data_IF_041310198819
#
_entry.id   IF_041310198819
#
_cell.length_a   1.000
_cell.length_b   1.000
_cell.length_c   1.000
_cell.angle_alpha   90.00
_cell.angle_beta   90.00
_cell.angle_gamma   90.00
#
_symmetry.space_group_name_H-M   'P 1'
#
loop_
_entity.id
_entity.type
_entity.pdbx_description
1 polymer ?
#
# COMPACT_ATOMS: atom_id res chain seq x y z
N UNK A 1 -24.48 3.63 7.54
CA UNK A 1 -24.14 2.93 7.56
C UNK A 1 -23.52 1.95 6.57
N UNK A 2 -22.73 2.70 5.73
CA UNK A 2 -21.87 1.87 4.26
C UNK A 2 -21.00 2.43 3.78
N UNK A 3 -19.96 2.19 4.20
CA UNK A 3 -18.25 2.72 4.05
C UNK A 3 -17.86 1.64 3.94
N UNK A 4 -17.41 0.42 5.16
CA UNK A 4 -17.14 -0.63 5.65
C UNK A 4 -16.46 -2.18 4.37
N UNK A 5 -16.92 -1.52 3.31
CA UNK A 5 -16.83 -2.97 2.27
C UNK A 5 -16.39 -2.32 0.87
N UNK A 6 -15.07 -1.19 0.97
CA UNK A 6 -14.61 -1.18 -0.30
C UNK A 6 -13.20 -1.78 0.14
N UNK A 7 -12.17 -2.43 -1.12
CA UNK A 7 -11.14 -2.64 -1.36
C UNK A 7 -10.12 -1.27 -1.30
N UNK A 8 -10.56 -0.52 -1.30
CA UNK A 8 -9.66 0.63 -1.76
C UNK A 8 -9.92 1.51 -0.24
N UNK A 9 -8.81 2.08 0.83
CA UNK A 9 -8.76 2.72 1.95
C UNK A 9 -8.39 3.71 1.92
N UNK A 10 -8.06 5.11 2.90
CA UNK A 10 -7.59 5.93 3.29
C UNK A 10 -7.12 6.05 4.02
N UNK A 11 -5.87 6.07 5.05
CA UNK A 11 -5.38 6.35 6.29
C UNK A 11 -5.07 7.78 6.37
N UNK A 12 -6.34 8.58 6.99
CA UNK A 12 -6.26 9.85 7.24
C UNK A 12 -5.25 10.33 8.13
N UNK A 13 -4.27 10.85 8.02
CA UNK A 13 -3.42 11.92 9.07
C UNK A 13 -3.39 13.21 9.35
N UNK A 14 -3.16 13.62 10.25
CA UNK A 14 -3.15 15.12 10.50
C UNK A 14 -1.68 15.50 10.75
N UNK A 15 -0.87 16.59 11.01
CA UNK A 15 0.42 17.18 10.60
C UNK A 15 1.32 16.50 11.89
N UNK A 16 0.38 16.23 13.11
CA UNK A 16 1.20 15.77 14.52
C UNK A 16 1.10 13.99 14.46
N UNK A 17 0.81 13.32 13.24
CA UNK A 17 0.34 11.92 13.14
C UNK A 17 1.51 11.57 12.55
N UNK A 18 2.17 10.40 12.35
CA UNK A 18 3.22 9.65 11.65
C UNK A 18 2.63 8.34 10.73
N UNK A 19 1.64 8.31 9.59
CA UNK A 19 1.02 7.13 8.97
C UNK A 19 2.54 6.49 8.09
N UNK A 20 3.36 6.73 8.39
CA UNK A 20 4.53 6.05 7.53
C UNK A 20 4.93 5.18 8.57
N UNK A 21 4.98 5.46 9.64
CA UNK A 21 5.01 4.41 11.07
C UNK A 21 4.66 3.43 10.99
N UNK A 22 2.80 3.69 11.00
CA UNK A 22 1.50 2.62 11.01
C UNK A 22 1.76 1.78 10.10
N UNK A 23 1.78 2.44 8.85
CA UNK A 23 1.98 1.44 7.67
C UNK A 23 3.03 0.82 7.95
N UNK A 24 4.31 1.08 8.19
CA UNK A 24 5.57 0.39 7.97
C UNK A 24 5.42 -0.94 9.21
N UNK A 25 4.80 -1.01 10.33
CA UNK A 25 4.45 -1.68 11.44
C UNK A 25 3.64 -2.90 10.64
N UNK A 26 2.36 -2.30 10.43
CA UNK A 26 1.64 -2.75 9.39
C UNK A 26 2.59 -3.62 8.52
N UNK A 27 3.02 -3.32 7.70
CA UNK A 27 3.52 -3.91 6.55
C UNK A 27 4.46 -5.56 6.85
N UNK A 28 5.04 -5.40 8.45
CA UNK A 28 6.11 -5.82 8.97
C UNK A 28 5.37 -7.38 9.70
N UNK A 29 4.19 -6.83 10.09
CA UNK A 29 3.27 -7.77 10.98
C UNK A 29 2.41 -9.09 9.71
N UNK A 30 2.20 -8.05 8.47
CA UNK A 30 1.86 -9.04 7.71
C UNK A 30 2.74 -9.82 6.68
N UNK A 31 4.11 -9.42 6.72
CA UNK A 31 5.25 -10.54 6.38
C UNK A 31 5.71 -11.48 7.43
N UNK A 32 5.51 -11.10 8.50
CA UNK A 32 5.14 -12.23 9.70
C UNK A 32 4.16 -13.18 9.80
N UNK A 33 2.71 -12.56 9.20
CA UNK A 33 1.79 -13.38 8.98
C UNK A 33 1.94 -14.35 7.36
N UNK A 34 2.96 -14.09 6.82
CA UNK A 34 3.17 -14.87 5.24
C UNK A 34 2.64 -14.08 4.51
N UNK A 35 1.56 -13.16 5.04
CA UNK A 35 1.06 -12.24 3.72
C UNK A 35 2.00 -10.93 3.01
N UNK A 36 1.55 -11.13 1.62
CA UNK A 36 2.42 -10.40 0.73
C UNK A 36 2.14 -8.91 0.83
N UNK A 37 2.65 -7.99 1.42
CA UNK A 37 2.49 -6.22 1.49
C UNK A 37 3.45 -5.50 0.13
N UNK A 38 2.92 -5.13 -1.11
CA UNK A 38 3.30 -5.19 -2.03
C UNK A 38 3.40 -3.59 -1.87
N UNK A 39 4.53 -2.82 -2.18
CA UNK A 39 4.20 -0.92 -2.58
C UNK A 39 5.57 0.19 -2.17
N UNK A 40 5.00 0.75 -1.10
CA UNK A 40 6.13 1.83 -0.38
C UNK A 40 5.63 2.10 0.40
N UNK A 41 6.65 2.99 1.72
CA UNK A 41 6.37 3.98 2.65
C UNK A 41 7.53 4.84 3.02
N UNK A 42 7.10 5.72 3.42
CA UNK A 42 8.24 7.04 3.30
C UNK A 42 8.87 6.19 4.08
N UNK A 43 10.55 6.89 4.94
CA UNK A 43 11.33 6.43 5.25
C UNK A 43 12.30 7.74 5.64
N UNK A 44 12.04 8.98 5.89
CA UNK A 44 12.88 9.97 5.71
C UNK A 44 12.01 11.78 5.45
N UNK A 45 12.56 12.74 5.85
CA UNK A 45 11.56 14.01 5.19
C UNK A 45 12.16 14.99 4.52
N UNK A 46 11.71 15.45 4.02
CA UNK A 46 11.92 16.31 2.66
C UNK A 46 12.43 17.43 3.27
N UNK A 47 12.48 17.70 5.18
CA UNK A 47 13.55 18.99 5.76
C UNK A 47 14.71 18.41 5.98
N UNK A 48 14.68 17.31 6.04
CA UNK A 48 16.33 16.73 6.73
C UNK A 48 16.79 16.56 5.54
N UNK A 49 16.51 16.86 4.19
CA UNK A 49 17.05 16.08 2.53
C UNK A 49 17.11 14.35 2.90
N UNK A 50 16.17 14.03 3.87
CA UNK A 50 16.74 12.40 3.62
C UNK A 50 15.46 11.51 2.97
N UNK A 51 14.19 12.67 2.16
CA UNK A 51 13.29 12.09 1.39
C UNK A 51 14.06 10.71 1.45
N UNK A 52 13.21 9.08 1.76
CA UNK A 52 13.31 8.20 1.00
C UNK A 52 11.98 7.26 1.31
N UNK A 53 11.98 5.98 0.64
CA UNK A 53 11.27 5.40 0.79
C UNK A 53 11.37 3.94 1.11
N UNK A 54 10.78 3.07 1.33
CA UNK A 54 11.16 2.04 1.59
C UNK A 54 10.26 0.83 0.53
N UNK A 55 10.63 0.35 -0.12
CA UNK A 55 9.66 -0.48 -1.01
C UNK A 55 9.75 -2.01 -0.09
N UNK A 56 8.14 -2.51 -0.16
CA UNK A 56 7.78 -3.65 0.00
C UNK A 56 7.53 -4.53 -1.24
N UNK A 57 8.15 -6.02 -0.56
CA UNK A 57 8.61 -6.44 0.66
C UNK A 57 10.16 -6.61 0.80
N UNK A 58 10.67 -6.06 -0.06
CA UNK A 58 12.16 -6.28 0.19
C UNK A 58 12.62 -5.71 1.11
N UNK A 59 11.94 -4.51 2.01
CA UNK A 59 12.51 -3.48 2.68
C UNK A 59 13.85 -2.68 2.10
N UNK A 60 13.84 -2.14 0.80
CA UNK A 60 15.07 -1.57 0.46
C UNK A 60 14.81 -0.05 0.43
N UNK A 61 15.68 0.62 1.06
CA UNK A 61 15.64 1.71 0.84
C UNK A 61 16.14 2.75 -0.29
N UNK A 62 15.08 3.53 -1.07
CA UNK A 62 15.34 4.10 -2.05
C UNK A 62 14.98 5.64 -1.21
N UNK A 63 16.36 6.64 -1.63
CA UNK A 63 16.43 7.69 -1.52
C UNK A 63 15.70 8.39 -2.76
N UNK A 64 14.61 9.49 -2.67
CA UNK A 64 13.80 10.04 -3.23
C UNK A 64 14.15 11.34 -3.64
N UNK A 65 15.23 11.96 -2.95
CA UNK A 65 16.08 13.19 -3.24
C UNK A 65 16.53 13.18 -4.43
N UNK A 66 16.51 14.57 -4.84
CA UNK A 66 17.42 14.43 -6.18
C UNK A 66 18.65 15.98 -5.61
N UNK A 67 18.90 16.70 -5.41
CA UNK A 67 19.62 17.47 -4.35
C UNK A 67 18.58 18.42 -3.69
N UNK A 68 19.54 18.61 -2.66
CA UNK A 68 19.32 19.69 -1.45
C UNK A 68 19.97 21.01 -2.12
N UNK A 69 18.83 21.89 -1.76
CA UNK A 69 19.64 23.27 -2.05
C UNK A 69 18.82 24.17 -0.29
N UNK A 70 20.15 24.71 0.49
CA UNK A 70 19.95 25.12 1.66
C UNK A 70 18.88 26.87 1.45
N UNK A 71 19.14 27.25 0.40
CA UNK A 71 18.69 28.30 -0.02
C UNK A 71 17.43 28.09 -0.64
N UNK A 72 17.19 26.93 -1.38
CA UNK A 72 15.40 27.06 -1.89
C UNK A 72 15.26 25.91 -0.66
N UNK A 73 13.79 26.34 -0.18
CA UNK A 73 12.68 25.73 1.20
C UNK A 73 12.80 24.49 0.61
N UNK A 74 13.23 23.67 0.16
CA UNK A 74 12.59 22.28 0.11
C UNK A 74 13.55 21.36 -0.73
N UNK A 75 13.31 20.00 -0.05
CA UNK A 75 14.18 18.71 -1.22
C UNK A 75 13.52 18.63 -2.73
N UNK A 76 13.71 18.34 -4.04
CA UNK A 76 13.31 18.18 -5.13
C UNK A 76 13.17 16.84 -5.22
N UNK A 77 12.09 16.28 -5.33
CA UNK A 77 11.56 15.02 -5.78
C UNK A 77 12.35 14.51 -6.80
N UNK A 78 13.21 13.87 -6.94
CA UNK A 78 13.30 12.83 -8.04
C UNK A 78 12.46 11.91 -8.80
N UNK A 79 11.83 12.38 -10.04
CA UNK A 79 11.09 11.82 -10.69
C UNK A 79 11.10 10.51 -11.38
N UNK A 80 12.51 10.42 -11.91
CA UNK A 80 12.91 9.26 -12.21
C UNK A 80 13.26 8.36 -11.17
N UNK A 81 13.64 8.39 -10.26
CA UNK A 81 13.87 7.03 -9.14
C UNK A 81 12.18 6.51 -8.91
N UNK A 82 11.25 7.89 -8.50
CA UNK A 82 9.88 7.58 -8.17
C UNK A 82 9.45 6.40 -9.41
N UNK A 83 9.56 6.63 -10.41
CA UNK A 83 8.95 6.28 -11.72
C UNK A 83 9.67 4.76 -11.69
N UNK A 84 10.92 4.56 -11.49
CA UNK A 84 11.57 3.14 -11.44
C UNK A 84 10.85 2.68 -10.81
N UNK A 85 10.99 3.19 -9.00
CA UNK A 85 10.20 2.42 -7.82
C UNK A 85 8.70 2.25 -7.93
N UNK A 86 8.24 2.68 -9.01
CA UNK A 86 6.70 2.60 -9.68
C UNK A 86 6.66 1.32 -10.61
N UNK A 87 7.40 1.10 -11.10
CA UNK A 87 7.70 0.05 -12.41
C UNK A 87 7.87 -1.18 -11.61
N UNK A 88 8.42 -0.98 -10.43
CA UNK A 88 9.28 -2.24 -9.66
C UNK A 88 7.93 -2.89 -8.53
N UNK A 89 7.48 -1.80 -8.54
CA UNK A 89 6.46 -2.13 -7.43
C UNK A 89 5.23 -3.01 -8.41
N UNK A 90 4.51 -2.30 -10.07
CA UNK A 90 3.97 -2.74 -10.99
C UNK A 90 4.25 -4.39 -11.06
N UNK A 91 5.51 -4.60 -11.45
CA UNK A 91 5.92 -6.44 -11.40
C UNK A 91 5.56 -6.71 -10.32
N UNK A 92 5.67 -6.64 -9.13
CA UNK A 92 5.47 -7.01 -7.67
C UNK A 92 4.26 -7.73 -7.91
N UNK A 93 3.38 -6.63 -7.99
CA UNK A 93 1.67 -6.82 -8.20
C UNK A 93 1.41 -7.69 -9.10
N UNK A 94 2.02 -8.12 -10.24
CA UNK A 94 1.75 -9.10 -11.33
C UNK A 94 2.11 -10.31 -10.63
N UNK A 95 3.39 -10.20 -9.94
CA UNK A 95 3.59 -11.25 -9.25
C UNK A 95 3.06 -12.23 -8.21
N UNK A 96 2.15 -11.13 -7.96
CA UNK A 96 0.81 -11.48 -6.89
C UNK A 96 1.18 -10.65 -5.29
N UNK A 97 -0.05 -10.05 -5.19
CA UNK A 97 0.05 -9.27 -3.68
C UNK A 97 -1.10 -9.25 -2.85
N UNK A 98 -1.03 -9.61 -1.06
CA UNK A 98 -2.33 -9.30 -1.06
C UNK A 98 -2.99 -7.50 -0.78
N UNK A 99 -1.79 -7.46 -0.73
CA UNK A 99 -2.47 -5.66 -0.51
C UNK A 99 -1.27 -4.84 -0.90
N UNK A 100 -1.66 -3.86 -1.47
CA UNK A 100 -0.89 -2.78 -2.32
C UNK A 100 -0.81 -1.36 -0.77
N UNK A 101 0.38 -0.82 -0.49
CA UNK A 101 0.38 -0.42 0.09
C UNK A 101 1.20 0.71 -0.60
N UNK A 102 0.26 2.34 -0.77
CA UNK A 102 0.96 3.51 -1.35
C UNK A 102 0.91 4.48 -0.57
N UNK A 103 1.89 4.93 -0.40
CA UNK A 103 2.55 6.40 0.32
C UNK A 103 2.89 7.78 -0.53
N UNK A 104 2.28 9.45 -0.48
CA UNK A 104 1.46 9.18 0.11
C UNK A 104 0.36 10.35 -1.21
N UNK A 105 -1.28 10.72 -0.88
CA UNK A 105 -1.31 11.14 -1.96
C UNK A 105 -0.94 12.84 -2.16
N UNK A 106 -0.51 13.00 -3.10
CA UNK A 106 0.36 14.37 -3.23
C UNK A 106 -0.52 15.26 -4.36
N UNK A 107 -0.01 16.29 -4.75
CA UNK A 107 -0.57 16.81 -6.02
C UNK A 107 0.08 16.19 -7.68
N UNK A 108 0.62 15.17 -7.54
CA UNK A 108 1.03 14.35 -8.77
C UNK A 108 0.09 13.53 -8.76
N UNK A 109 -0.23 13.07 -7.47
CA UNK A 109 -1.82 11.71 -7.97
C UNK A 109 -2.68 12.78 -8.18
N UNK A 110 -3.42 13.95 -7.76
CA UNK A 110 -4.13 14.63 -7.69
C UNK A 110 -4.31 14.80 -9.69
N UNK A 111 -3.29 15.06 -10.02
CA UNK A 111 -2.98 14.97 -11.27
C UNK A 111 -3.15 13.49 -12.29
N UNK A 112 -3.08 12.96 -11.79
CA UNK A 112 -2.93 11.26 -12.34
C UNK A 112 -1.63 10.80 -12.57
N UNK A 113 -0.80 11.56 -12.15
CA UNK A 113 0.31 10.85 -12.11
C UNK A 113 1.10 10.35 -11.02
N UNK A 114 2.58 9.94 -11.21
CA UNK A 114 2.75 9.40 -10.14
C UNK A 114 2.75 7.56 -9.62
N UNK A 115 2.27 7.39 -8.64
CA UNK A 115 1.73 6.22 -8.25
C UNK A 115 -0.12 5.80 -8.27
N UNK A 116 -1.04 7.15 -8.69
CA UNK A 116 -2.22 6.57 -9.81
C UNK A 116 -2.83 5.37 -9.99
N UNK A 117 -1.63 5.04 -11.34
CA UNK A 117 -1.62 3.74 -12.15
C UNK A 117 -1.85 2.55 -11.29
N UNK A 118 -0.67 2.71 -10.19
CA UNK A 118 -0.24 1.29 -9.45
C UNK A 118 -2.16 1.30 -8.49
N UNK A 119 -2.53 2.30 -8.31
CA UNK A 119 -3.96 2.00 -7.49
C UNK A 119 -4.94 1.69 -8.55
N UNK A 120 -5.27 2.11 -9.75
CA UNK A 120 -5.78 1.00 -10.70
C UNK A 120 -5.16 -0.05 -11.08
N UNK A 121 -4.47 -0.65 -11.50
CA UNK A 121 -3.68 -1.90 -11.65
C UNK A 121 -3.99 -3.24 -10.48
N UNK A 122 -3.99 -2.39 -8.92
CA UNK A 122 -4.10 -3.21 -7.89
C UNK A 122 -6.05 -3.34 -7.69
N UNK A 123 -6.57 -2.42 -8.30
CA UNK A 123 -8.11 -2.42 -8.08
C UNK A 123 -8.75 -3.44 -9.50
N UNK A 124 -8.00 -3.20 -10.45
CA UNK A 124 -8.12 -4.43 -11.45
C UNK A 124 -7.71 -5.85 -11.79
N UNK A 125 -7.18 -6.50 -10.38
CA UNK A 125 -6.56 -7.13 -9.73
C UNK A 125 -7.28 -7.96 -8.71
N UNK A 126 -8.27 -7.36 -8.11
CA UNK A 126 -8.91 -7.37 -6.86
C UNK A 126 -7.93 -7.32 -5.74
N UNK A 127 -7.04 -6.65 -5.65
CA UNK A 127 -5.86 -6.62 -4.55
C UNK A 127 -6.49 -5.38 -3.89
N UNK A 128 -6.20 -5.50 -2.70
CA UNK A 128 -6.55 -4.18 -1.91
C UNK A 128 -5.64 -3.32 -1.82
N UNK A 129 -6.21 -2.08 -1.56
CA UNK A 129 -5.28 -0.78 -1.73
C UNK A 129 -5.22 0.06 -0.16
N UNK A 130 -4.07 0.58 0.13
CA UNK A 130 -4.31 1.26 1.56
C UNK A 130 -3.53 2.41 0.99
N UNK A 131 -4.10 3.70 1.27
CA UNK A 131 -2.93 5.00 0.74
C UNK A 131 -2.83 6.02 2.05
N UNK A 132 -2.05 6.93 2.65
CA UNK A 132 -1.48 7.36 3.51
C UNK A 132 -2.59 9.13 2.50
N UNK A 133 -3.25 9.88 3.30
CA UNK A 133 -3.79 10.70 2.90
C UNK A 133 -3.72 11.76 3.86
N UNK A 134 -3.54 13.34 3.92
CA UNK A 134 -3.45 14.33 4.71
C UNK A 134 -4.76 14.72 4.97
N UNK A 135 -5.44 14.84 6.21
CA UNK A 135 -6.63 15.56 6.35
C UNK A 135 -7.05 16.68 5.63
N UNK A 136 -6.63 17.45 5.03
CA UNK A 136 -6.67 18.69 4.30
C UNK A 136 -6.81 18.26 2.58
N UNK A 137 -5.68 17.02 1.95
CA UNK A 137 -5.94 16.12 1.29
C UNK A 137 -7.08 15.22 0.84
N UNK A 138 -7.61 15.21 2.18
CA UNK A 138 -8.57 14.55 1.59
C UNK A 138 -9.86 14.13 0.90
N UNK A 139 -10.98 15.58 0.81
CA UNK A 139 -11.76 16.19 0.04
C UNK A 139 -11.06 15.73 -2.06
N UNK A 140 -10.18 16.11 -2.15
CA UNK A 140 -9.31 15.96 -3.81
C UNK A 140 -9.17 14.61 -3.64
N UNK A 141 -8.60 13.43 -2.39
CA UNK A 141 -8.74 12.07 -2.48
C UNK A 141 -9.81 11.25 -2.60
N UNK A 142 -11.20 11.72 -2.32
CA UNK A 142 -12.42 11.32 -2.31
C UNK A 142 -12.77 11.70 -3.60
N UNK A 143 -12.47 12.53 -4.24
CA UNK A 143 -12.74 12.92 -5.94
C UNK A 143 -12.08 12.68 -6.66
N UNK A 144 -10.58 11.90 -6.56
CA UNK A 144 -9.92 10.98 -7.36
C UNK A 144 -10.54 9.33 -7.19
N UNK A 145 -11.04 9.68 -5.80
CA UNK A 145 -11.33 7.79 -5.68
C UNK A 145 -12.97 7.34 -6.28
N UNK A 146 -13.80 8.53 -6.79
CA UNK A 146 -14.60 8.36 -7.14
C UNK A 146 -15.98 8.09 -6.11
N UNK A 147 -16.17 8.79 -5.16
CA UNK A 147 -16.44 8.47 -3.57
C UNK A 147 -16.27 7.20 -2.95
N UNK A 148 -15.28 6.17 -3.70
CA UNK A 148 -14.96 4.49 -3.20
C UNK A 148 -13.93 4.61 -2.36
N UNK A 149 -14.04 5.12 -1.40
CA UNK A 149 -12.27 5.26 -0.34
C UNK A 149 -13.53 4.97 1.03
N UNK A 150 -12.68 4.05 1.90
CA UNK A 150 -13.11 4.17 3.01
C UNK A 150 -11.98 5.20 3.89
N UNK A 151 -12.60 5.85 4.78
CA UNK A 151 -11.75 6.83 5.11
C UNK A 151 -11.47 6.07 6.90
N UNK A 152 -10.32 5.38 7.51
CA UNK A 152 -9.77 5.08 8.37
C UNK A 152 -8.70 6.20 9.09
N UNK A 153 -9.37 6.65 10.50
CA UNK A 153 -8.02 6.95 10.99
C UNK A 153 -6.47 7.02 11.26
N UNK A 154 -5.44 7.72 11.51
CA UNK A 154 -4.32 7.05 11.66
C UNK A 154 -3.87 6.53 12.62
N UNK A 155 -4.44 4.75 12.83
CA UNK A 155 -3.82 4.60 13.73
C UNK A 155 -3.88 3.04 13.57
N UNK A 156 -3.09 2.06 14.08
CA UNK A 156 -3.09 1.00 13.73
C UNK A 156 -4.30 -0.26 14.10
N UNK A 157 -5.32 0.08 14.85
CA UNK A 157 -6.33 -0.61 15.28
C UNK A 157 -7.28 -0.27 14.22
N UNK A 158 -7.60 1.11 13.45
CA UNK A 158 -8.57 1.29 12.38
C UNK A 158 -8.01 0.53 11.02
N UNK A 159 -6.78 0.14 10.64
CA UNK A 159 -6.28 -0.20 9.96
C UNK A 159 -6.02 -1.99 9.69
N UNK A 160 -6.01 -2.30 11.08
CA UNK A 160 -6.11 -3.59 11.13
C UNK A 160 -7.64 -4.17 11.15
N UNK A 161 -8.29 -3.24 11.38
CA UNK A 161 -10.02 -3.73 11.49
C UNK A 161 -10.69 -3.50 10.33
N UNK A 162 -10.14 -2.71 9.56
CA UNK A 162 -10.35 -2.75 7.72
C UNK A 162 -9.84 -4.05 6.90
N UNK A 163 -8.83 -4.82 7.12
CA UNK A 163 -7.80 -5.69 6.44
C UNK A 163 -8.56 -6.67 6.61
N UNK A 164 -8.56 -7.14 8.35
CA UNK A 164 -9.39 -7.87 8.59
C UNK A 164 -11.14 -8.41 7.79
N UNK A 165 -11.27 -7.47 7.29
CA UNK A 165 -12.87 -7.28 6.76
C UNK A 165 -12.28 -7.73 5.20
N UNK A 166 -11.52 -7.01 4.71
CA UNK A 166 -11.10 -7.46 3.52
C UNK A 166 -10.37 -8.82 3.01
N UNK A 167 -9.72 -8.94 3.86
CA UNK A 167 -8.59 -10.25 3.53
C UNK A 167 -9.83 -11.73 3.83
N UNK A 168 -10.97 -11.26 4.73
CA UNK A 168 -11.67 -12.33 4.64
C UNK A 168 -12.72 -12.80 3.66
N UNK A 169 -13.03 -11.46 2.94
CA UNK A 169 -13.82 -11.62 1.37
C UNK A 169 -12.87 -12.33 0.38
N UNK A 170 -11.62 -12.08 0.12
CA UNK A 170 -10.73 -12.18 -0.18
C UNK A 170 -10.68 -14.26 -0.41
N UNK A 171 -10.03 -14.43 1.06
CA UNK A 171 -10.64 -15.93 1.45
C UNK A 171 -12.06 -16.41 0.80
N UNK A 172 -12.68 -15.51 0.64
CA UNK A 172 -14.40 -16.34 0.55
C UNK A 172 -14.64 -16.33 -1.35
N UNK A 173 -14.30 -15.43 -1.83
CA UNK A 173 -13.92 -15.01 -3.38
C UNK A 173 -12.96 -15.83 -3.94
N UNK A 174 -11.89 -16.27 -3.38
CA UNK A 174 -10.85 -17.29 -4.08
C UNK A 174 -11.27 -18.52 -5.03
N UNK A 175 -11.09 -18.72 -5.94
CA UNK A 175 -11.62 -19.41 -6.83
C UNK A 175 -10.99 -21.07 -6.70
N UNK A 176 -11.26 -21.88 -6.51
CA UNK A 176 -11.43 -23.63 -5.91
C UNK A 176 -10.13 -24.11 -6.87
N UNK A 177 -9.25 -23.46 -7.87
CA UNK A 177 -7.83 -23.73 -8.00
C UNK A 177 -7.00 -24.08 -6.84
N UNK A 178 -7.02 -23.50 -5.51
CA UNK A 178 -5.85 -23.76 -5.06
C UNK A 178 -6.23 -25.23 -3.90
N UNK A 179 -7.23 -26.01 -3.68
CA UNK A 179 -7.93 -27.03 -2.83
C UNK A 179 -7.14 -28.35 -3.48
N UNK A 180 -6.79 -28.31 -4.90
CA UNK A 180 -6.36 -29.73 -4.90
C UNK A 180 -4.85 -30.27 -4.92
N UNK A 181 -4.85 -30.28 -3.29
CA UNK A 181 -3.57 -31.00 -2.70
C UNK A 181 -3.21 -31.33 -1.46
N UNK A 182 -4.52 -32.46 -1.51
CA UNK A 182 -5.36 -33.19 -0.51
C UNK A 182 -5.40 -34.25 -0.95
N UNK A 183 -4.46 -35.14 -1.64
CA UNK A 183 -4.49 -36.49 -1.47
C UNK A 183 -3.90 -37.33 -0.54
N UNK A 184 -4.69 -38.58 0.04
CA UNK A 184 -4.36 -39.29 1.20
C UNK A 184 -3.98 -40.26 0.52
N UNK A 185 -2.48 -40.69 0.83
CA UNK A 185 -1.67 -41.78 0.45
C UNK A 185 -1.68 -42.55 0.93
N UNK A 186 -2.70 -43.50 0.77
CA UNK A 186 -3.08 -44.63 0.94
C UNK A 186 -2.32 -45.91 0.23
N UNK A 187 -2.19 -46.86 1.03
CA UNK A 187 -1.62 -48.42 0.89
C UNK A 187 -0.39 -48.77 0.70
N UNK A 188 0.26 -50.16 0.50
CA UNK A 188 -0.76 -51.53 1.17
C UNK A 188 0.01 -51.85 2.20
N UNK A 189 -0.89 -52.81 3.29
CA UNK A 189 -0.60 -54.02 3.73
C UNK A 189 -0.32 -54.80 2.81
N UNK A 190 0.79 -55.59 2.77
CA UNK A 190 0.70 -57.24 2.47
C UNK A 190 1.63 -57.78 3.31
N UNK A 191 1.95 -59.18 3.72
CA UNK A 191 1.28 -59.87 3.77
C UNK A 191 2.71 -61.37 3.11
#
# INVERSE_FOLDING_TARGET
MFHAQCDLAALVYEDHQDPDAVLRDFADDLKAQGLRAVGMVQAGQCADSSLSALLLPSGEKLLLAQDFDPAARGCRLDLARLQNAAMRIAEALEAGADLLIVNRFGKRERDGKGLAFLIERALDADIAVVIAVSALSFPDWIRFAGGMSVKLACDRKALEAWWRKVSLRGAAMAPEHARAQQTPKQAPEVG
#
